data_IF_543247297706
#
_entry.id   IF_543247297706
#
_cell.length_a   1.000
_cell.length_b   1.000
_cell.length_c   1.000
_cell.angle_alpha   90.00
_cell.angle_beta   90.00
_cell.angle_gamma   90.00
#
_symmetry.space_group_name_H-M   'P 1'
#
loop_
_entity.id
_entity.type
_entity.pdbx_description
1 polymer ?
#
# COMPACT_ATOMS: atom_id res chain seq x y z
N UNK A 1 15.90 -17.09 -14.30
CA UNK A 1 14.93 -15.77 -14.68
C UNK A 1 13.94 -15.87 -16.01
N UNK A 2 13.93 -16.71 -16.41
CA UNK A 2 12.85 -16.71 -17.87
C UNK A 2 11.56 -17.56 -17.24
N UNK A 3 11.94 -18.79 -16.73
CA UNK A 3 10.27 -19.17 -16.27
C UNK A 3 9.38 -18.27 -15.57
N UNK A 4 9.55 -17.94 -14.51
CA UNK A 4 8.75 -17.11 -13.58
C UNK A 4 8.46 -15.98 -14.19
N UNK A 5 9.40 -15.40 -15.11
CA UNK A 5 8.42 -13.93 -15.70
C UNK A 5 7.28 -14.45 -16.72
N UNK A 6 7.87 -15.39 -17.14
CA UNK A 6 6.53 -16.22 -18.42
C UNK A 6 5.43 -17.45 -17.63
N UNK A 7 5.53 -17.59 -16.55
CA UNK A 7 4.56 -17.50 -15.56
C UNK A 7 3.43 -16.76 -15.05
N UNK A 8 4.17 -15.68 -14.88
CA UNK A 8 3.26 -14.49 -14.23
C UNK A 8 2.52 -13.95 -15.54
N UNK A 9 2.99 -14.12 -16.59
CA UNK A 9 2.01 -13.18 -17.97
C UNK A 9 0.94 -14.38 -17.93
N UNK A 10 1.01 -15.50 -17.94
CA UNK A 10 0.54 -16.61 -18.16
C UNK A 10 -0.76 -16.59 -17.14
N UNK A 11 -0.49 -16.30 -15.75
CA UNK A 11 -1.21 -16.08 -14.98
C UNK A 11 -2.13 -14.90 -14.89
N UNK A 12 -1.23 -13.76 -15.54
CA UNK A 12 -2.04 -12.68 -15.63
C UNK A 12 -3.24 -12.73 -16.89
N UNK A 13 -2.99 -12.99 -17.45
CA UNK A 13 -4.09 -13.84 -18.96
C UNK A 13 -5.26 -14.14 -18.75
N UNK A 14 -4.55 -15.44 -17.59
CA UNK A 14 -5.86 -16.29 -17.11
C UNK A 14 -6.51 -15.06 -16.46
N UNK A 15 -6.14 -14.49 -15.40
CA UNK A 15 -6.51 -13.80 -14.47
C UNK A 15 -7.33 -12.55 -15.05
N UNK A 16 -7.10 -11.88 -15.96
CA UNK A 16 -7.74 -11.16 -16.93
C UNK A 16 -9.08 -12.01 -17.71
N UNK A 17 -8.89 -13.20 -18.64
CA UNK A 17 -9.71 -13.53 -18.54
C UNK A 17 -10.59 -14.08 -18.38
N UNK A 18 -10.68 -14.36 -16.99
CA UNK A 18 -11.65 -14.68 -15.93
C UNK A 18 -13.02 -13.69 -15.65
N UNK A 19 -11.82 -12.48 -15.63
CA UNK A 19 -12.86 -11.04 -14.90
C UNK A 19 -13.32 -10.75 -15.72
N UNK A 20 -13.12 -10.56 -17.31
CA UNK A 20 -14.15 -10.24 -18.33
C UNK A 20 -15.07 -11.27 -18.84
N UNK A 21 -14.75 -12.55 -18.59
CA UNK A 21 -15.87 -13.93 -18.92
C UNK A 21 -17.05 -13.62 -17.43
N UNK A 22 -16.63 -13.02 -16.14
CA UNK A 22 -17.60 -13.06 -15.29
C UNK A 22 -17.18 -14.18 -14.18
N UNK A 23 -16.58 -14.70 -14.65
CA UNK A 23 -16.00 -15.96 -13.96
C UNK A 23 -15.09 -16.24 -13.10
N UNK A 24 -14.52 -14.85 -11.94
CA UNK A 24 -14.16 -15.04 -10.84
C UNK A 24 -15.20 -14.44 -9.89
N UNK A 25 -14.86 -15.25 -8.89
CA UNK A 25 -15.07 -15.28 -7.83
C UNK A 25 -14.65 -14.98 -6.29
N UNK A 26 -15.00 -13.98 -5.78
CA UNK A 26 -13.69 -13.42 -4.54
C UNK A 26 -14.48 -14.43 -3.28
N UNK A 27 -13.66 -14.85 -2.86
CA UNK A 27 -13.48 -15.71 -1.49
C UNK A 27 -13.55 -14.79 -0.67
N UNK A 28 -14.79 -14.17 -0.05
CA UNK A 28 -14.96 -13.48 1.05
C UNK A 28 -14.95 -13.81 2.59
N UNK A 29 -13.86 -14.10 3.24
CA UNK A 29 -13.29 -14.26 4.75
C UNK A 29 -13.18 -13.66 5.76
N UNK A 30 -13.09 -13.74 7.09
CA UNK A 30 -12.12 -12.91 8.48
C UNK A 30 -11.03 -13.24 7.67
N UNK A 31 -10.79 -11.42 8.35
CA UNK A 31 -9.07 -11.74 7.80
C UNK A 31 -8.91 -10.37 8.45
N UNK A 32 -7.54 -10.64 9.38
CA UNK A 32 -6.74 -9.90 10.01
C UNK A 32 -6.38 -8.72 9.04
N UNK A 33 -6.48 -7.17 9.21
CA UNK A 33 -6.58 -6.34 8.16
C UNK A 33 -4.60 -5.91 8.25
N UNK A 34 -4.65 -5.74 9.64
CA UNK A 34 -3.18 -5.09 9.98
C UNK A 34 -2.20 -6.54 9.37
N UNK A 35 -2.24 -7.25 8.96
CA UNK A 35 -1.33 -8.49 9.20
C UNK A 35 -1.21 -8.73 7.81
N UNK A 36 -2.51 -8.17 6.94
CA UNK A 36 -2.52 -8.16 5.53
C UNK A 36 -1.67 -7.55 5.03
N UNK A 37 -1.85 -6.16 5.56
CA UNK A 37 -1.51 -4.92 4.99
C UNK A 37 0.71 -4.85 5.13
N UNK A 38 0.71 -5.36 6.50
CA UNK A 38 2.35 -5.80 7.16
C UNK A 38 2.69 -6.61 5.83
N UNK A 39 1.89 -7.76 5.75
CA UNK A 39 2.80 -8.68 4.49
C UNK A 39 2.87 -8.03 3.17
N UNK A 40 1.73 -7.43 2.74
CA UNK A 40 2.14 -6.88 1.37
C UNK A 40 3.07 -6.20 1.36
N UNK A 41 3.71 -4.96 2.44
CA UNK A 41 5.04 -4.56 2.21
C UNK A 41 5.97 -4.60 2.37
N UNK A 42 5.88 -6.19 3.13
CA UNK A 42 6.98 -7.46 3.70
C UNK A 42 7.68 -7.86 1.94
N UNK A 43 6.73 -8.25 1.59
CA UNK A 43 6.91 -8.61 -0.21
C UNK A 43 7.52 -7.51 -0.84
N UNK A 44 7.64 -6.34 -0.90
CA UNK A 44 8.57 -5.73 -1.68
C UNK A 44 9.35 -4.95 -1.14
N UNK A 45 9.80 -5.21 0.18
CA UNK A 45 10.51 -4.46 1.56
C UNK A 45 12.00 -4.70 1.09
N UNK A 46 12.85 -5.75 0.34
CA UNK A 46 13.87 -6.52 -0.48
C UNK A 46 14.14 -5.97 -1.46
N UNK A 47 13.26 -5.42 -2.05
CA UNK A 47 13.21 -4.72 -3.87
C UNK A 47 13.35 -3.48 -2.99
N UNK A 48 13.10 -2.61 -2.58
CA UNK A 48 13.13 -1.01 -1.84
C UNK A 48 14.43 -0.75 -1.37
N UNK A 49 15.12 -1.79 -0.59
CA UNK A 49 16.34 -1.62 0.27
C UNK A 49 17.44 -1.93 -0.80
N UNK A 50 17.18 -2.75 -1.94
CA UNK A 50 17.92 -2.62 -2.55
C UNK A 50 18.25 -1.39 -3.51
N UNK A 51 17.06 -0.78 -3.84
CA UNK A 51 17.24 0.65 -4.45
C UNK A 51 17.57 1.87 -2.56
N UNK A 52 17.84 1.32 -1.81
CA UNK A 52 17.42 2.32 -0.63
C UNK A 52 16.14 3.02 -0.40
N UNK A 53 15.24 2.59 -1.18
CA UNK A 53 14.05 3.42 -0.51
C UNK A 53 13.21 2.70 0.68
N UNK A 54 13.08 4.37 1.17
CA UNK A 54 12.06 4.07 1.85
C UNK A 54 10.73 3.21 2.14
N UNK A 55 9.90 3.02 3.13
CA UNK A 55 8.78 2.06 3.13
C UNK A 55 8.20 2.52 4.03
N UNK A 56 7.70 3.11 4.35
CA UNK A 56 6.48 3.63 5.22
C UNK A 56 5.24 2.99 5.38
N UNK A 57 4.75 2.78 6.32
CA UNK A 57 3.25 2.00 6.54
C UNK A 57 2.66 2.80 7.42
N UNK A 58 1.62 3.57 7.28
CA UNK A 58 0.80 4.43 8.02
C UNK A 58 -0.74 3.65 8.19
N UNK A 59 -1.11 2.71 9.10
CA UNK A 59 -2.30 2.86 9.33
C UNK A 59 -2.99 3.46 10.38
N UNK A 60 -4.12 3.75 9.87
CA UNK A 60 -4.97 3.83 10.96
C UNK A 60 -5.41 3.23 12.43
N UNK A 61 -4.81 3.83 13.28
CA UNK A 61 -4.98 3.04 15.14
C UNK A 61 -6.22 2.88 15.00
N UNK A 62 -7.59 3.43 14.35
CA UNK A 62 -8.83 3.35 14.92
C UNK A 62 -9.55 2.11 14.31
N UNK A 63 -8.36 1.28 13.54
CA UNK A 63 -9.07 0.48 12.42
C UNK A 63 -9.76 -0.46 13.25
N UNK A 64 -10.82 -1.37 12.62
CA UNK A 64 -10.71 -2.57 13.18
C UNK A 64 -9.82 -3.69 12.76
N UNK A 65 -9.38 -4.72 13.52
CA UNK A 65 -8.67 -5.52 13.28
C UNK A 65 -9.16 -6.19 12.03
N UNK A 66 -10.46 -6.85 12.19
CA UNK A 66 -10.96 -7.62 11.30
C UNK A 66 -11.89 -7.42 9.91
N UNK A 67 -11.70 -7.64 8.97
CA UNK A 67 -12.95 -7.25 8.08
C UNK A 67 -13.35 -8.60 7.04
N UNK A 68 -13.92 -8.21 6.86
CA UNK A 68 -14.87 -9.48 5.39
C UNK A 68 -14.45 -9.12 4.64
N UNK A 69 -13.34 -9.67 3.65
CA UNK A 69 -12.66 -9.50 2.40
C UNK A 69 -11.69 -10.87 1.83
N UNK A 70 -11.59 -10.38 0.54
CA UNK A 70 -11.03 -11.88 -0.05
C UNK A 70 -9.22 -11.24 -0.05
N UNK A 71 -8.81 -11.83 0.59
CA UNK A 71 -7.23 -11.40 1.46
C UNK A 71 -6.40 -11.66 0.18
N UNK A 72 -6.51 -12.38 -0.56
CA UNK A 72 -5.86 -13.27 -1.71
C UNK A 72 -5.63 -12.20 -2.95
N UNK A 73 -6.79 -11.75 -3.33
CA UNK A 73 -7.01 -11.09 -4.32
C UNK A 73 -6.85 -8.92 -3.89
N UNK A 74 -6.94 -8.86 -2.19
CA UNK A 74 -6.65 -7.76 -1.83
C UNK A 74 -5.04 -7.47 -2.00
N UNK A 75 -4.49 -8.96 -1.38
CA UNK A 75 -2.83 -8.43 -1.28
C UNK A 75 -2.38 -8.56 -2.86
N UNK A 76 -2.92 -9.12 -3.65
CA UNK A 76 -2.42 -9.30 -4.90
C UNK A 76 -2.55 -7.74 -5.63
N UNK A 77 -3.91 -6.83 -5.60
CA UNK A 77 -4.12 -5.76 -5.57
C UNK A 77 -2.86 -4.45 -4.86
N UNK A 78 -2.23 -4.72 -3.47
CA UNK A 78 -1.43 -3.96 -2.89
C UNK A 78 -0.28 -4.56 -3.24
N UNK A 79 0.27 -6.14 -3.71
CA UNK A 79 1.56 -6.03 -4.25
C UNK A 79 1.66 -5.70 -5.67
N UNK A 80 0.73 -5.40 -6.35
CA UNK A 80 1.04 -4.82 -8.02
C UNK A 80 1.06 -3.04 -7.83
N UNK A 81 0.61 -2.62 -6.78
CA UNK A 81 0.81 -1.22 -6.54
C UNK A 81 2.21 -1.09 -6.06
N UNK A 82 2.61 -1.56 -4.72
CA UNK A 82 3.54 -1.26 -4.22
C UNK A 82 4.70 -1.49 -4.77
N UNK A 83 4.45 -2.75 -5.92
CA UNK A 83 5.49 -3.10 -6.78
C UNK A 83 6.01 -2.08 -7.82
N UNK A 84 4.68 -1.21 -8.36
CA UNK A 84 5.25 -0.32 -9.24
C UNK A 84 5.78 0.78 -8.76
N UNK A 85 4.56 0.87 -7.48
CA UNK A 85 5.75 2.12 -7.22
C UNK A 85 7.44 2.26 -6.67
N UNK A 86 7.80 1.19 -6.09
CA UNK A 86 9.17 0.31 -5.45
C UNK A 86 9.76 0.79 -7.57
N UNK A 87 9.70 0.00 -7.84
CA UNK A 87 9.97 -0.24 -9.82
C UNK A 87 9.90 1.53 -10.61
N UNK A 88 9.27 2.32 -10.08
CA UNK A 88 9.14 3.76 -10.88
C UNK A 88 9.86 4.82 -9.86
N UNK A 89 10.54 4.41 -8.51
CA UNK A 89 10.73 5.21 -7.36
C UNK A 89 12.52 4.92 -7.24
N UNK A 90 13.24 5.82 -8.11
CA UNK A 90 14.80 5.51 -7.85
C UNK A 90 15.14 6.40 -6.67
N UNK A 91 14.72 6.91 -5.96
CA UNK A 91 15.17 7.49 -4.60
C UNK A 91 13.73 8.36 -3.85
N UNK A 92 14.01 8.28 -2.43
CA UNK A 92 12.90 8.68 -1.79
C UNK A 92 12.13 7.48 -1.07
N UNK A 93 11.01 7.57 -1.05
CA UNK A 93 9.89 6.52 -0.23
C UNK A 93 8.81 5.94 -1.22
N UNK A 94 8.25 5.52 -0.31
CA UNK A 94 7.13 4.60 -1.00
C UNK A 94 5.98 4.62 0.44
N UNK A 95 5.11 5.16 0.58
CA UNK A 95 4.14 4.88 1.63
C UNK A 95 2.91 3.70 1.34
N UNK A 96 2.62 3.02 2.06
CA UNK A 96 1.26 2.45 1.84
C UNK A 96 0.41 3.09 3.47
N UNK A 97 -0.63 3.80 2.85
CA UNK A 97 -1.37 4.62 4.10
C UNK A 97 -2.76 4.11 3.81
N UNK A 98 -3.54 3.71 5.11
CA UNK A 98 -4.60 3.24 5.16
C UNK A 98 -5.53 4.06 6.09
N UNK A 99 -6.28 5.14 5.94
CA UNK A 99 -7.40 5.35 6.45
C UNK A 99 -8.97 4.92 6.79
N UNK A 100 -9.67 4.84 8.37
CA UNK A 100 -11.17 4.41 8.35
C UNK A 100 -11.39 4.92 8.70
N UNK A 101 -13.10 4.51 7.76
CA UNK A 101 -14.27 5.72 7.73
C UNK A 101 -15.15 4.60 8.43
N UNK A 102 -16.01 4.61 10.04
CA UNK A 102 -16.86 3.78 10.38
C UNK A 102 -18.75 4.66 9.68
N UNK A 103 -18.80 2.92 9.48
CA UNK A 103 -20.18 3.38 8.65
C UNK A 103 -21.08 2.67 9.65
N UNK A 104 -22.36 2.81 9.59
CA UNK A 104 -23.59 1.56 10.07
C UNK A 104 -23.43 0.30 9.89
N UNK A 105 -24.11 0.26 10.89
CA UNK A 105 -24.04 -1.86 11.40
C UNK A 105 -22.87 -2.79 11.61
N UNK A 106 -21.83 -2.67 12.13
CA UNK A 106 -20.61 -2.70 11.84
C UNK A 106 -20.07 -2.93 10.35
N UNK A 107 -19.96 -1.85 9.70
CA UNK A 107 -19.17 -2.27 8.31
C UNK A 107 -18.28 -0.99 8.47
N UNK A 108 -17.50 -0.59 7.55
CA UNK A 108 -16.47 0.39 7.41
C UNK A 108 -15.88 0.96 5.70
N UNK A 109 -15.74 1.91 5.42
CA UNK A 109 -14.76 1.81 4.29
C UNK A 109 -13.36 1.80 4.76
N UNK A 110 -12.31 1.34 4.18
CA UNK A 110 -10.73 1.34 3.97
C UNK A 110 -10.36 2.27 3.02
N UNK A 111 -10.18 3.38 3.11
CA UNK A 111 -9.46 4.20 2.24
C UNK A 111 -8.04 4.32 2.25
N UNK A 112 -7.14 3.17 1.10
CA UNK A 112 -6.30 2.52 0.75
C UNK A 112 -5.57 3.14 -0.23
N UNK A 113 -4.24 3.60 0.01
CA UNK A 113 -3.50 5.12 -1.01
C UNK A 113 -1.83 4.20 -0.86
N UNK A 114 -1.28 4.21 -2.06
CA UNK A 114 -0.13 3.77 -2.20
C UNK A 114 0.37 4.93 -2.68
N UNK A 115 1.79 5.82 -2.03
CA UNK A 115 2.14 7.17 -2.62
C UNK A 115 3.64 6.66 -2.78
N UNK A 116 4.21 7.60 -4.12
CA UNK A 116 5.72 7.35 -4.31
C UNK A 116 5.91 8.46 -4.49
N UNK A 117 7.57 8.76 -4.27
CA UNK A 117 7.78 10.21 -4.77
C UNK A 117 8.97 9.84 -6.41
N UNK A 118 8.65 8.88 -7.21
CA UNK A 118 9.47 8.41 -8.50
C UNK A 118 9.13 9.60 -9.62
N UNK A 119 8.86 9.31 -10.70
CA UNK A 119 9.22 9.32 -11.91
C UNK A 119 7.93 10.24 -12.17
N UNK A 120 6.81 10.00 -11.36
CA UNK A 120 5.68 10.76 -11.85
C UNK A 120 4.86 10.04 -13.06
N UNK A 121 3.45 10.63 -13.66
CA UNK A 121 3.17 10.17 -14.57
C UNK A 121 2.30 11.27 -15.38
N UNK A 122 2.65 11.46 -17.07
CA UNK A 122 1.69 12.32 -17.42
C UNK A 122 0.53 12.22 -18.11
N UNK A 123 -0.07 13.53 -18.34
CA UNK A 123 -1.53 13.35 -18.67
C UNK A 123 -2.49 12.53 -19.27
N UNK A 124 -0.87 12.38 -20.59
CA UNK A 124 -1.34 11.34 -21.82
C UNK A 124 -1.00 10.07 -21.28
N UNK A 125 -0.24 9.46 -20.19
CA UNK A 125 0.17 8.06 -19.86
C UNK A 125 -1.02 7.93 -18.77
N UNK A 126 -1.86 9.29 -17.77
CA UNK A 126 -2.34 8.81 -17.06
C UNK A 126 -4.02 8.33 -18.13
N UNK A 127 -4.31 8.66 -19.32
CA UNK A 127 -5.35 8.19 -19.70
C UNK A 127 -5.58 7.15 -20.45
N UNK A 128 -3.72 6.36 -20.39
CA UNK A 128 -3.89 4.81 -20.83
C UNK A 128 -3.65 3.58 -19.67
N UNK A 129 -3.09 4.50 -18.70
CA UNK A 129 -2.73 3.50 -17.45
C UNK A 129 -3.37 2.29 -17.38
N UNK A 130 -5.21 2.42 -17.70
CA UNK A 130 -6.39 1.54 -16.94
C UNK A 130 -6.82 0.67 -18.59
N UNK A 131 -6.05 0.49 -19.75
CA UNK A 131 -6.20 0.46 -20.93
C UNK A 131 -5.05 -1.19 -20.93
N UNK A 132 -5.79 -1.97 -21.65
CA UNK A 132 -5.30 -3.31 -21.27
C UNK A 132 -3.94 -3.48 -22.27
N UNK A 133 -2.61 -3.61 -22.24
CA UNK A 133 -1.96 -3.71 -23.17
C UNK A 133 -1.28 -2.53 -23.45
N UNK A 134 -1.45 -1.39 -22.58
CA UNK A 134 -1.24 0.05 -22.80
C UNK A 134 0.41 -0.18 -22.20
N UNK A 135 1.40 0.34 -22.62
CA UNK A 135 2.70 0.40 -22.07
C UNK A 135 2.94 2.38 -22.38
N UNK A 136 3.38 3.32 -21.41
CA UNK A 136 3.97 4.03 -21.22
C UNK A 136 4.63 4.82 -22.24
N UNK A 137 5.72 3.80 -22.91
CA UNK A 137 6.49 4.31 -23.46
C UNK A 137 7.75 2.75 -24.19
N UNK A 138 8.07 2.82 -25.14
CA UNK A 138 8.77 1.66 -25.61
C UNK A 138 10.18 2.10 -25.38
N UNK A 139 10.71 3.31 -24.74
CA UNK A 139 11.60 3.05 -23.80
C UNK A 139 11.78 2.54 -22.36
N UNK A 140 10.64 3.00 -22.00
CA UNK A 140 10.64 2.58 -20.48
C UNK A 140 10.42 1.11 -20.41
N UNK A 141 9.59 0.05 -21.77
CA UNK A 141 9.52 -1.17 -21.77
C UNK A 141 10.90 -1.63 -21.67
N UNK A 142 12.07 -1.25 -22.21
CA UNK A 142 13.20 -1.80 -22.24
C UNK A 142 13.91 -1.98 -21.06
N UNK A 143 13.34 -0.78 -20.42
CA UNK A 143 14.59 -0.44 -19.00
C UNK A 143 13.79 -1.47 -17.90
N UNK A 144 12.53 -1.09 -17.80
CA UNK A 144 11.80 -2.13 -16.73
C UNK A 144 10.95 -3.11 -16.88
N UNK A 145 10.31 -3.46 -17.94
CA UNK A 145 9.84 -4.78 -18.13
C UNK A 145 8.34 -4.89 -18.06
N UNK A 146 7.40 -5.68 -18.55
CA UNK A 146 6.25 -6.05 -17.79
C UNK A 146 5.16 -6.58 -18.82
N UNK A 147 3.91 -6.76 -18.40
CA UNK A 147 3.17 -6.51 -19.35
C UNK A 147 1.89 -6.13 -19.90
N UNK A 148 1.60 -5.04 -18.64
CA UNK A 148 0.83 -3.57 -18.67
C UNK A 148 -0.47 -4.40 -18.38
N UNK A 149 -0.46 -5.56 -17.93
CA UNK A 149 -1.68 -5.96 -17.52
C UNK A 149 -1.85 -5.87 -15.89
N UNK A 150 -0.93 -5.90 -14.94
CA UNK A 150 -1.13 -6.14 -14.00
C UNK A 150 -1.70 -4.65 -13.06
N UNK A 151 -2.36 -3.28 -13.75
CA UNK A 151 -2.39 -2.70 -13.21
C UNK A 151 -4.46 -2.61 -13.43
N UNK A 152 -4.67 -2.59 -14.67
CA UNK A 152 -5.93 -2.90 -15.15
C UNK A 152 -6.91 -4.03 -14.51
N UNK A 153 -6.04 -5.59 -14.38
CA UNK A 153 -6.44 -6.40 -13.67
C UNK A 153 -6.62 -6.15 -12.21
N UNK A 154 -5.69 -5.23 -11.12
CA UNK A 154 -5.60 -4.46 -10.23
C UNK A 154 -6.95 -3.80 -10.03
N UNK A 155 -7.45 -2.99 -10.98
CA UNK A 155 -8.33 -2.25 -11.46
C UNK A 155 -9.63 -2.94 -11.24
N UNK A 156 -9.78 -3.65 -12.03
CA UNK A 156 -10.74 -5.16 -12.08
C UNK A 156 -11.35 -6.02 -11.23
N UNK A 157 -10.33 -6.24 -10.49
CA UNK A 157 -10.56 -7.00 -9.04
C UNK A 157 -11.10 -5.93 -7.94
N UNK A 158 -10.50 -4.15 -7.74
CA UNK A 158 -11.03 -3.64 -6.82
C UNK A 158 -12.46 -3.00 -7.40
N UNK A 159 -12.68 -3.52 -8.53
CA UNK A 159 -14.02 -2.79 -9.53
C UNK A 159 -15.19 -4.13 -8.75
N UNK A 160 -14.72 -5.06 -8.81
CA UNK A 160 -15.11 -6.36 -8.27
C UNK A 160 -15.76 -6.00 -6.95
N UNK A 161 -15.01 -5.71 -6.28
CA UNK A 161 -14.82 -5.38 -4.34
C UNK A 161 -15.41 -4.36 -4.88
N UNK A 162 -16.24 -3.81 -5.35
CA UNK A 162 -17.50 -2.66 -5.09
C UNK A 162 -16.75 -1.11 -5.22
N UNK A 163 -15.12 -0.96 -5.45
CA UNK A 163 -14.58 -0.01 -5.70
C UNK A 163 -13.62 0.73 -6.60
N UNK A 164 -12.94 1.59 -6.88
CA UNK A 164 -12.20 1.23 -8.21
C UNK A 164 -11.09 2.64 -7.37
N UNK A 165 -9.75 2.02 -8.98
CA UNK A 165 -8.67 2.52 -8.61
C UNK A 165 -8.62 4.16 -8.80
N UNK A 166 -8.00 5.21 -8.69
CA UNK A 166 -7.47 6.37 -8.56
C UNK A 166 -6.28 6.39 -8.69
N UNK A 167 -5.62 7.73 -9.40
CA UNK A 167 -4.46 8.15 -9.50
C UNK A 167 -4.91 9.60 -9.66
N UNK A 168 -3.68 10.22 -8.97
CA UNK A 168 -2.90 11.63 -8.67
C UNK A 168 -1.95 11.52 -8.71
N UNK A 169 -0.75 12.40 -9.96
CA UNK A 169 0.15 12.19 -10.47
C UNK A 169 0.99 13.70 -10.96
N UNK A 170 1.77 13.83 -10.18
CA UNK A 170 2.76 15.03 -11.72
C UNK A 170 4.01 14.25 -11.81
N UNK A 171 4.23 14.73 -12.93
CA UNK A 171 5.72 14.43 -13.66
C UNK A 171 6.80 14.85 -13.10
N UNK A 172 7.93 14.18 -12.58
CA UNK A 172 9.08 14.09 -11.40
C UNK A 172 8.68 14.60 -10.25
N UNK A 173 6.95 14.00 -9.60
CA UNK A 173 7.12 14.37 -8.20
C UNK A 173 6.33 13.12 -8.01
N UNK A 174 6.29 12.32 -8.31
CA UNK A 174 5.27 10.43 -7.92
C UNK A 174 4.43 10.77 -7.93
N UNK A 175 3.81 9.49 -7.23
CA UNK A 175 2.33 9.63 -7.87
C UNK A 175 1.95 9.10 -6.58
N UNK A 176 0.35 8.41 -6.48
CA UNK A 176 -0.78 8.30 -5.82
C UNK A 176 -1.50 7.31 -6.14
N UNK A 177 -1.29 6.22 -5.70
CA UNK A 177 -2.55 5.27 -6.42
C UNK A 177 -3.58 4.95 -5.14
N UNK A 178 -4.49 4.74 -5.43
CA UNK A 178 -5.97 4.67 -4.57
C UNK A 178 -7.67 4.25 -4.45
N UNK A 179 -7.77 3.79 -3.81
CA UNK A 179 -9.01 3.21 -3.97
C UNK A 179 -9.66 2.97 -2.51
N UNK A 180 -10.91 2.92 -2.46
CA UNK A 180 -11.87 2.90 -1.11
C UNK A 180 -12.49 1.31 -1.02
N UNK A 181 -12.14 0.63 0.11
CA UNK A 181 -12.61 -0.88 0.09
C UNK A 181 -13.96 -0.29 1.21
N UNK A 182 -15.34 -1.25 1.30
CA UNK A 182 -16.48 -1.17 2.40
C UNK A 182 -16.60 -2.51 2.57
N UNK A 183 -16.38 -2.51 3.52
CA UNK A 183 -16.50 -4.26 4.11
C UNK A 183 -17.35 -4.45 5.67
N UNK A 184 -17.99 -5.50 5.81
CA UNK A 184 -18.19 -5.64 7.38
C UNK A 184 -17.45 -5.61 8.39
N UNK A 185 -16.62 -5.40 9.29
CA UNK A 185 -16.01 -5.23 10.10
C UNK A 185 -16.24 -6.02 11.64
N UNK A 186 -15.14 -5.85 12.25
CA UNK A 186 -15.13 -6.36 13.67
C UNK A 186 -13.98 -6.00 14.35
N UNK A 187 -14.07 -5.28 15.69
CA UNK A 187 -12.94 -4.74 16.27
C UNK A 187 -12.49 -6.51 17.30
N UNK A 188 -11.33 -6.86 16.90
CA UNK A 188 -10.53 -7.70 17.50
C UNK A 188 -10.03 -7.25 18.64
N UNK A 189 -9.51 -8.09 19.98
CA UNK A 189 -8.11 -7.75 20.39
C UNK A 189 -7.14 -7.30 20.02
N UNK A 190 -6.24 -6.36 20.48
CA UNK A 190 -5.49 -6.06 19.82
C UNK A 190 -4.21 -6.83 20.10
N UNK A 191 -3.40 -7.20 18.90
CA UNK A 191 -2.10 -8.08 18.61
C UNK A 191 -1.22 -7.40 20.16
N UNK A 192 -1.41 -8.55 20.64
CA UNK A 192 -0.42 -8.77 22.26
C UNK A 192 0.67 -8.03 22.26
N UNK A 193 1.08 -6.79 22.20
CA UNK A 193 2.56 -6.03 22.51
C UNK A 193 2.41 -6.48 23.74
N UNK A 194 3.20 -6.50 24.49
CA UNK A 194 3.50 -6.45 25.89
C UNK A 194 3.03 -5.17 26.12
N UNK A 195 2.29 -5.39 27.62
CA UNK A 195 1.79 -4.22 28.23
C UNK A 195 2.74 -3.22 28.66
N UNK A 196 3.16 -1.86 27.48
CA UNK A 196 3.38 -0.65 27.31
C UNK A 196 2.40 0.32 28.11
N UNK A 197 1.75 0.33 28.95
CA UNK A 197 1.08 1.25 30.01
C UNK A 197 1.80 1.89 30.76
N UNK A 198 3.04 1.44 30.64
CA UNK A 198 4.20 1.79 32.42
C UNK A 198 5.14 2.90 31.39
N UNK A 199 4.99 2.93 29.90
CA UNK A 199 5.92 3.99 29.09
C UNK A 199 5.11 5.24 29.33
N UNK A 200 5.56 6.25 30.09
CA UNK A 200 4.87 7.54 29.82
C UNK A 200 5.57 8.23 28.51
N UNK A 201 7.01 8.27 28.13
CA UNK A 201 7.49 9.25 27.60
C UNK A 201 8.14 8.34 26.58
N UNK A 202 8.63 8.69 25.20
CA UNK A 202 9.37 8.13 24.28
C UNK A 202 9.76 9.31 23.45
N UNK A 203 11.47 9.18 22.88
CA UNK A 203 12.11 10.17 22.13
C UNK A 203 12.08 9.50 20.81
N UNK A 204 11.92 9.99 19.27
CA UNK A 204 11.61 9.37 18.75
C UNK A 204 12.98 9.97 17.78
N UNK A 205 14.41 9.82 17.42
CA UNK A 205 15.20 10.16 16.77
C UNK A 205 15.20 8.84 15.69
N UNK A 206 14.76 10.09 14.15
CA UNK A 206 14.78 9.45 13.00
C UNK A 206 15.06 10.40 11.97
N UNK A 207 16.07 10.30 10.79
CA UNK A 207 16.18 11.27 9.66
C UNK A 207 14.73 11.25 9.08
N UNK A 208 13.90 10.49 9.13
CA UNK A 208 12.88 10.51 8.10
C UNK A 208 11.55 11.67 8.55
N UNK A 209 11.48 13.03 8.46
CA UNK A 209 10.42 13.53 8.74
C UNK A 209 8.91 12.66 9.15
N UNK A 210 8.33 11.91 7.95
CA UNK A 210 7.25 10.86 7.39
C UNK A 210 7.31 9.95 8.58
N UNK A 211 8.43 9.23 8.56
CA UNK A 211 8.82 8.27 9.53
C UNK A 211 8.13 8.93 10.70
N UNK A 212 8.99 9.91 10.97
CA UNK A 212 9.02 10.55 12.55
C UNK A 212 7.00 10.77 13.10
N UNK A 213 6.39 11.14 11.76
CA UNK A 213 4.87 11.50 11.94
C UNK A 213 4.47 10.64 11.89
N UNK A 214 4.38 9.26 11.69
CA UNK A 214 3.73 8.07 11.88
C UNK A 214 4.01 7.54 12.97
N UNK A 215 4.96 7.55 13.47
CA UNK A 215 5.42 6.74 14.88
C UNK A 215 5.13 7.75 16.22
N UNK A 216 5.11 9.17 15.83
CA UNK A 216 4.15 10.27 16.76
C UNK A 216 2.61 9.93 16.67
N UNK A 217 1.87 9.66 15.71
CA UNK A 217 0.79 9.68 15.72
C UNK A 217 0.61 8.03 16.04
N UNK A 218 1.20 6.97 16.44
CA UNK A 218 0.65 5.74 16.84
C UNK A 218 1.64 5.79 18.39
N UNK A 219 2.58 6.76 18.98
CA UNK A 219 2.27 6.48 20.75
C UNK A 219 1.35 7.68 21.11
N UNK A 220 0.82 8.87 20.53
CA UNK A 220 -0.39 9.38 20.57
C UNK A 220 -1.30 8.53 20.99
N UNK A 221 -2.02 7.50 20.19
CA UNK A 221 -2.71 6.64 20.02
C UNK A 221 -2.79 5.77 21.58
N UNK A 222 -1.45 5.43 22.12
CA UNK A 222 -1.02 4.67 23.19
C UNK A 222 -1.17 5.86 24.40
N UNK A 223 -1.59 6.73 24.37
CA UNK A 223 -1.73 7.22 25.43
C UNK A 223 0.21 8.15 26.00
N UNK A 224 1.18 7.94 24.89
CA UNK A 224 2.71 7.89 25.02
C UNK A 224 3.08 9.29 24.80
N UNK A 225 3.11 10.10 25.71
CA UNK A 225 3.64 11.61 25.22
C UNK A 225 5.12 11.70 24.29
N UNK A 226 5.36 12.08 23.20
CA UNK A 226 6.61 11.50 22.44
C UNK A 226 7.16 13.48 22.17
N UNK A 227 8.39 13.01 22.05
CA UNK A 227 9.26 14.35 21.37
C UNK A 227 10.02 13.59 20.88
N UNK A 228 10.21 14.37 18.94
CA UNK A 228 10.92 13.70 17.80
C UNK A 228 12.50 14.87 17.82
N UNK A 229 13.02 14.15 17.09
CA UNK A 229 14.34 14.77 16.61
C UNK A 229 14.76 14.49 15.19
N UNK A 230 15.63 14.84 14.21
CA UNK A 230 16.22 14.18 13.09
C UNK A 230 17.46 14.03 13.39
N UNK A 231 18.03 13.84 14.29
CA UNK A 231 19.80 13.19 14.31
C UNK A 231 19.88 13.64 15.68
N UNK A 232 20.78 12.68 16.74
CA UNK A 232 21.04 12.31 17.50
C UNK A 232 21.84 13.77 18.30
N UNK A 233 22.02 14.43 17.90
CA UNK A 233 22.83 15.81 18.46
C UNK A 233 21.78 16.88 19.08
N UNK A 234 20.52 16.64 18.22
CA UNK A 234 19.61 17.41 18.89
C UNK A 234 18.95 16.69 19.42
N UNK A 235 18.67 15.56 19.51
CA UNK A 235 18.16 14.89 20.52
C UNK A 235 18.77 14.74 22.10
N UNK A 236 19.66 14.89 22.00
CA UNK A 236 20.27 15.12 23.40
C UNK A 236 20.05 16.45 24.11
N UNK A 237 19.61 17.44 23.45
CA UNK A 237 19.00 18.30 24.28
C UNK A 237 17.90 18.66 24.53
N UNK A 238 17.07 17.63 24.44
CA UNK A 238 15.85 17.12 25.07
C UNK A 238 15.76 16.31 25.97
N UNK A 239 16.81 15.42 26.04
CA UNK A 239 16.91 14.67 27.71
C UNK A 239 17.10 15.90 28.66
#
# INVERSE_FOLDING_TARGET
MSGHALLNIITDILDFSKIEAGMMTLEIIKTDMFLLFEQSVDIVKFAAEKKKLEILLDLDSAMPRFAMVDPIRLNQVLINLLGNAVKFTEKGEVELKVCYHPLDNGRGTFSISVRDTGIGITETQKNKLFKAFSQADASTTRKFGGTGLGLIISDMVVQKMGGKIQVESVEGKGSTFFFDLTADTEHGESRGYEDISHIKRCLIIDDNANNRLILEHMLANWDIACESSGDGLTALEIL
#
